data_IF_906437991459
#
_entry.id   IF_906437991459
#
_cell.length_a   1.000
_cell.length_b   1.000
_cell.length_c   1.000
_cell.angle_alpha   90.00
_cell.angle_beta   90.00
_cell.angle_gamma   90.00
#
_symmetry.space_group_name_H-M   'P 1'
#
loop_
_entity.id
_entity.type
_entity.pdbx_description
1 polymer ?
#
# COMPACT_ATOMS: atom_id res chain seq x y z
N UNK A 1 39.88 63.30 -21.14
CA UNK A 1 38.90 62.03 -20.53
C UNK A 1 37.67 61.85 -20.21
N UNK A 2 37.14 61.03 -20.74
CA UNK A 2 35.79 61.02 -21.34
C UNK A 2 35.86 59.40 -20.04
N UNK A 3 35.05 60.14 -19.36
CA UNK A 3 34.32 58.76 -18.77
C UNK A 3 33.35 58.02 -19.15
N UNK A 4 33.67 57.15 -19.18
CA UNK A 4 33.09 55.91 -19.52
C UNK A 4 31.64 55.63 -18.32
N UNK A 5 30.43 56.25 -18.37
CA UNK A 5 29.90 56.03 -17.18
C UNK A 5 29.40 54.59 -17.02
N UNK A 6 29.70 53.81 -15.94
CA UNK A 6 29.05 52.13 -15.96
C UNK A 6 27.61 52.34 -16.03
N UNK A 7 27.26 51.45 -17.20
CA UNK A 7 26.09 51.12 -17.39
C UNK A 7 25.55 50.60 -16.01
N UNK A 8 25.01 51.10 -14.93
CA UNK A 8 24.28 50.44 -14.34
C UNK A 8 22.67 50.08 -14.85
N UNK A 9 22.43 49.70 -15.24
CA UNK A 9 21.30 48.91 -15.85
C UNK A 9 20.99 47.76 -14.35
N UNK A 10 20.91 48.46 -12.95
CA UNK A 10 20.51 47.87 -12.31
C UNK A 10 19.37 47.27 -12.89
N UNK A 11 18.74 46.73 -13.29
CA UNK A 11 17.74 45.49 -13.88
C UNK A 11 17.00 45.19 -12.60
N UNK A 12 16.22 46.41 -12.17
CA UNK A 12 15.37 46.14 -11.59
C UNK A 12 14.30 45.61 -11.53
N UNK A 13 13.91 44.20 -10.81
CA UNK A 13 12.64 43.33 -11.47
C UNK A 13 11.67 44.10 -11.87
N UNK A 14 10.72 43.69 -13.09
CA UNK A 14 9.73 44.53 -13.33
C UNK A 14 8.68 43.76 -12.40
N UNK A 15 8.08 44.93 -11.65
CA UNK A 15 7.25 44.69 -10.38
C UNK A 15 6.14 43.98 -11.00
N UNK A 16 5.88 43.30 -12.24
CA UNK A 16 4.83 42.80 -13.34
C UNK A 16 5.35 41.15 -12.62
N UNK A 17 6.51 40.94 -12.97
CA UNK A 17 6.77 39.81 -12.82
C UNK A 17 7.08 39.74 -11.38
N UNK A 18 7.45 40.34 -10.54
CA UNK A 18 7.24 40.45 -8.94
C UNK A 18 5.98 40.16 -8.14
N UNK A 19 5.05 40.49 -8.61
CA UNK A 19 3.67 40.02 -8.48
C UNK A 19 3.30 39.10 -8.75
N UNK A 20 3.46 38.42 -9.86
CA UNK A 20 2.92 37.13 -10.63
C UNK A 20 3.58 36.20 -9.60
N UNK A 21 4.98 36.00 -9.14
CA UNK A 21 5.76 35.62 -8.54
C UNK A 21 5.06 34.71 -6.71
N UNK A 22 4.85 36.05 -6.23
CA UNK A 22 4.25 36.06 -4.97
C UNK A 22 2.95 35.09 -5.18
N UNK A 23 2.23 35.67 -6.59
CA UNK A 23 0.87 35.15 -6.17
C UNK A 23 1.07 33.25 -6.99
N UNK A 24 1.81 33.11 -7.79
CA UNK A 24 2.67 31.45 -7.94
C UNK A 24 2.97 30.81 -6.40
N UNK A 25 3.75 31.63 -5.47
CA UNK A 25 4.62 30.73 -4.46
C UNK A 25 3.13 30.74 -3.31
N UNK A 26 1.95 31.64 -3.27
CA UNK A 26 0.60 31.71 -2.54
C UNK A 26 -0.08 30.42 -3.00
N UNK A 27 -0.25 30.23 -4.15
CA UNK A 27 -0.81 29.30 -4.81
C UNK A 27 0.13 27.95 -4.24
N UNK A 28 0.97 27.63 -4.38
CA UNK A 28 1.86 26.47 -4.15
C UNK A 28 1.86 26.16 -2.77
N UNK A 29 1.72 27.25 -1.36
CA UNK A 29 1.84 27.60 -0.11
C UNK A 29 0.27 26.33 -0.25
N UNK A 30 -0.48 27.02 -0.89
CA UNK A 30 -2.10 26.57 -0.43
C UNK A 30 -2.38 25.21 -0.63
N UNK A 31 -1.56 25.00 -2.30
CA UNK A 31 -1.85 23.27 -2.25
C UNK A 31 -0.98 22.50 -1.22
N UNK A 32 0.48 22.81 -0.57
CA UNK A 32 0.99 22.06 -0.51
C UNK A 32 0.46 21.84 1.58
N UNK A 33 0.02 23.12 1.47
CA UNK A 33 -1.41 23.18 2.83
C UNK A 33 -2.35 22.25 3.09
N UNK A 34 -2.89 21.66 1.50
CA UNK A 34 -4.33 20.67 1.54
C UNK A 34 -3.07 19.73 1.45
N UNK A 35 -1.92 19.19 0.54
CA UNK A 35 -1.74 18.13 0.76
C UNK A 35 -1.37 17.76 1.98
N UNK A 36 -1.00 18.21 3.00
CA UNK A 36 -0.24 17.89 4.37
C UNK A 36 -1.35 17.57 5.13
N UNK A 37 -2.70 18.26 5.23
CA UNK A 37 -3.93 18.67 5.84
C UNK A 37 -5.14 18.08 5.74
N UNK A 38 -4.94 17.37 3.93
CA UNK A 38 -6.34 16.60 3.72
C UNK A 38 -6.01 15.46 3.06
N UNK A 39 -5.05 15.60 1.89
CA UNK A 39 -4.62 14.66 0.83
C UNK A 39 -3.59 13.50 1.85
N UNK A 40 -2.90 13.81 2.28
CA UNK A 40 -2.03 12.47 3.20
C UNK A 40 -2.97 12.01 4.29
N UNK A 41 -3.22 12.41 5.32
CA UNK A 41 -4.38 12.39 6.24
C UNK A 41 -5.30 10.92 5.71
N UNK A 42 -5.83 11.40 4.70
CA UNK A 42 -6.72 10.69 3.79
C UNK A 42 -6.73 9.15 3.51
N UNK A 43 -5.56 9.52 2.77
CA UNK A 43 -4.56 8.35 1.80
C UNK A 43 -3.87 7.31 3.18
N UNK A 44 -3.81 8.16 3.93
CA UNK A 44 -3.03 7.08 5.42
C UNK A 44 -4.34 6.32 5.84
N UNK A 45 -5.65 7.01 5.84
CA UNK A 45 -7.21 6.06 6.28
C UNK A 45 -7.09 5.55 5.64
N UNK A 46 -7.32 5.41 4.50
CA UNK A 46 -7.32 4.85 3.09
C UNK A 46 -6.61 3.56 3.17
N UNK A 47 -5.31 3.67 3.04
CA UNK A 47 -4.26 2.66 2.81
C UNK A 47 -4.30 1.92 3.92
N UNK A 48 -4.19 2.21 5.46
CA UNK A 48 -4.51 1.47 6.60
C UNK A 48 -6.19 0.22 6.38
N UNK A 49 -7.25 1.14 6.20
CA UNK A 49 -8.51 0.51 6.02
C UNK A 49 -8.70 -0.62 4.92
N UNK A 50 -7.39 -0.58 3.64
CA UNK A 50 -7.61 -1.64 2.72
C UNK A 50 -6.67 -2.69 3.25
N UNK A 51 -5.44 -2.28 4.11
CA UNK A 51 -4.45 -3.38 4.76
C UNK A 51 -5.26 -4.34 5.25
N UNK A 52 -6.14 -3.47 6.12
CA UNK A 52 -7.06 -4.30 7.12
C UNK A 52 -7.94 -5.46 6.72
N UNK A 53 -8.59 -4.56 5.37
CA UNK A 53 -9.95 -5.21 4.63
C UNK A 53 -9.36 -6.47 4.24
N UNK A 54 -8.05 -6.25 3.28
CA UNK A 54 -6.62 -7.36 2.94
C UNK A 54 -6.62 -8.68 4.28
N UNK A 55 -6.34 -8.10 4.96
CA UNK A 55 -5.92 -9.12 6.24
C UNK A 55 -7.29 -9.55 6.42
N UNK A 56 -8.48 -9.44 6.68
CA UNK A 56 -9.37 -9.93 7.01
C UNK A 56 -9.79 -11.14 5.65
N UNK A 57 -9.57 -10.77 4.38
CA UNK A 57 -9.84 -11.54 3.21
C UNK A 57 -8.93 -13.12 3.38
N UNK A 58 -7.47 -12.66 3.29
CA UNK A 58 -6.57 -13.36 3.68
C UNK A 58 -7.15 -14.48 4.98
N UNK A 59 -7.57 -14.07 5.94
CA UNK A 59 -7.94 -14.95 7.41
C UNK A 59 -9.18 -16.17 6.67
N UNK A 60 -10.19 -15.36 5.52
CA UNK A 60 -11.17 -16.18 5.57
C UNK A 60 -10.70 -16.80 4.02
N UNK A 61 -10.01 -16.99 3.33
CA UNK A 61 -9.49 -17.71 2.55
C UNK A 61 -8.43 -18.91 2.94
N UNK A 62 -7.47 -18.69 4.46
CA UNK A 62 -6.90 -19.71 4.57
C UNK A 62 -8.01 -19.94 5.76
N UNK A 63 -9.11 -20.18 6.13
CA UNK A 63 -10.57 -21.08 7.36
C UNK A 63 -10.85 -21.67 5.95
N UNK A 64 -11.03 -21.00 4.90
CA UNK A 64 -11.84 -21.87 3.39
C UNK A 64 -10.95 -23.11 3.02
N UNK A 65 -9.49 -22.72 3.23
CA UNK A 65 -8.71 -23.75 2.50
C UNK A 65 -8.47 -24.91 3.62
N UNK A 66 -8.19 -24.09 4.94
CA UNK A 66 -8.09 -25.34 6.18
C UNK A 66 -9.40 -26.28 5.95
N UNK A 67 -10.76 -25.55 5.88
CA UNK A 67 -12.01 -26.44 5.81
C UNK A 67 -12.05 -27.52 4.73
N UNK A 68 -11.19 -27.04 3.44
CA UNK A 68 -11.29 -28.18 2.68
C UNK A 68 -10.07 -29.44 2.56
N UNK A 69 -9.31 -28.74 3.25
CA UNK A 69 -8.46 -29.95 3.16
C UNK A 69 -8.79 -30.95 4.55
N UNK A 70 -9.65 -30.58 5.62
CA UNK A 70 -10.44 -31.41 6.46
C UNK A 70 -11.64 -32.15 5.40
N UNK A 71 -12.50 -31.22 4.42
CA UNK A 71 -13.04 -32.12 3.79
C UNK A 71 -12.78 -33.22 2.43
N UNK A 72 -11.92 -32.79 1.94
CA UNK A 72 -11.06 -33.94 1.08
C UNK A 72 -10.09 -34.98 2.03
N UNK A 73 -9.65 -34.58 2.93
CA UNK A 73 -8.89 -36.04 3.79
C UNK A 73 -9.96 -36.55 4.04
N UNK A 74 -11.18 -36.19 4.61
CA UNK A 74 -12.46 -37.40 4.32
C UNK A 74 -12.83 -38.04 3.63
N UNK A 75 -12.37 -37.72 2.62
CA UNK A 75 -12.67 -38.81 1.32
C UNK A 75 -12.01 -39.74 1.32
N UNK A 76 -10.60 -39.79 1.87
CA UNK A 76 -9.87 -41.31 2.41
C UNK A 76 -10.68 -41.89 3.27
N UNK A 77 -11.21 -41.87 3.71
CA UNK A 77 -11.96 -43.29 4.68
C UNK A 77 -12.64 -43.82 3.92
N UNK A 78 -13.00 -43.81 2.72
CA UNK A 78 -13.84 -45.03 1.77
C UNK A 78 -12.55 -45.57 0.56
N UNK A 79 -11.33 -44.78 0.60
CA UNK A 79 -10.50 -45.92 -0.13
C UNK A 79 -9.66 -46.94 0.29
N UNK A 80 -9.13 -47.25 -0.25
CA UNK A 80 -8.74 -48.82 -0.01
C UNK A 80 -6.77 -48.16 0.50
N UNK A 81 -7.15 -48.72 1.92
CA UNK A 81 -6.17 -48.63 2.93
C UNK A 81 -4.75 -48.84 3.05
N UNK A 82 -3.72 -48.11 2.84
CA UNK A 82 -2.70 -48.53 2.77
C UNK A 82 -1.50 -47.10 3.18
N UNK A 83 -0.13 -47.91 2.90
CA UNK A 83 0.87 -46.60 3.36
C UNK A 83 0.88 -45.15 2.81
N UNK A 84 0.49 -45.54 1.17
CA UNK A 84 0.16 -44.34 0.20
C UNK A 84 -1.16 -43.41 0.67
N UNK A 85 -2.26 -43.56 1.53
CA UNK A 85 -3.89 -42.82 2.07
C UNK A 85 -2.93 -42.46 3.35
N UNK A 86 -2.03 -43.15 4.39
CA UNK A 86 -1.75 -42.70 5.57
C UNK A 86 -0.61 -41.73 5.63
N UNK A 87 0.39 -41.75 4.30
CA UNK A 87 1.06 -40.33 3.31
C UNK A 87 0.31 -38.85 3.22
N UNK A 88 -0.34 -39.37 2.53
CA UNK A 88 -1.58 -38.60 1.93
C UNK A 88 -2.11 -37.84 2.68
N UNK A 89 -2.99 -38.53 3.89
CA UNK A 89 -3.38 -38.00 4.94
C UNK A 89 -2.74 -36.71 5.75
N UNK A 90 -1.23 -37.60 6.11
CA UNK A 90 -0.51 -36.39 7.26
C UNK A 90 -0.08 -35.37 5.94
N UNK A 91 0.21 -35.53 4.87
CA UNK A 91 1.01 -34.22 3.98
C UNK A 91 -0.40 -33.47 3.63
N UNK A 92 -1.72 -33.62 4.08
CA UNK A 92 -2.75 -32.80 3.82
C UNK A 92 -2.97 -32.11 5.31
N UNK A 93 -2.45 -32.56 6.64
CA UNK A 93 -2.74 -32.11 7.68
C UNK A 93 -1.49 -31.09 7.76
N UNK A 94 -0.10 -31.37 7.81
CA UNK A 94 0.98 -30.31 7.37
C UNK A 94 0.47 -29.33 6.78
N UNK A 95 -0.26 -28.99 5.83
CA UNK A 95 -0.70 -28.46 5.05
C UNK A 95 -1.57 -27.33 5.67
N UNK A 96 -2.65 -28.14 5.99
CA UNK A 96 -3.32 -26.98 7.07
C UNK A 96 -2.38 -26.67 8.21
N UNK A 97 -1.68 -27.29 8.66
CA UNK A 97 -1.29 -26.46 9.37
C UNK A 97 -0.22 -25.53 9.39
N UNK A 98 0.39 -25.66 8.15
CA UNK A 98 1.29 -24.53 7.70
C UNK A 98 0.57 -23.09 7.08
N UNK A 99 -0.57 -23.14 6.56
CA UNK A 99 -2.07 -22.42 6.60
C UNK A 99 -2.35 -21.74 7.30
N UNK A 100 -2.64 -22.50 8.48
CA UNK A 100 -2.78 -21.68 10.15
C UNK A 100 -1.59 -21.18 10.66
N UNK A 101 -0.29 -20.78 10.24
CA UNK A 101 0.66 -20.31 10.51
C UNK A 101 0.66 -19.13 9.84
N UNK A 102 0.48 -18.54 8.44
CA UNK A 102 0.53 -17.84 8.05
C UNK A 102 -0.04 -16.61 8.30
N UNK A 103 -0.90 -16.67 8.94
CA UNK A 103 -1.94 -15.52 9.90
C UNK A 103 -1.67 -15.49 11.49
N UNK A 104 -0.70 -16.41 12.03
CA UNK A 104 -0.69 -16.35 13.34
C UNK A 104 0.38 -15.59 13.82
#
# INVERSE_FOLDING_TARGET
MTLIEPDMTLRMPDISTTVETLNLISKMEAQKENIRTVIAPEHKHKYKDIENGLKGEEKVLIEQMAQHCEAFKANFKGAAQGDWVKSAMSEIDSIKDDLKKINS
#
